data_IF_009527190127
#
_entry.id   IF_009527190127
#
_cell.length_a   1.000
_cell.length_b   1.000
_cell.length_c   1.000
_cell.angle_alpha   90.00
_cell.angle_beta   90.00
_cell.angle_gamma   90.00
#
_symmetry.space_group_name_H-M   'P 1'
#
loop_
_entity.id
_entity.type
_entity.pdbx_description
1 polymer ?
#
# COMPACT_ATOMS: atom_id res chain seq x y z
N UNK A 1 15.83 -10.97 -15.80
CA UNK A 1 14.62 -10.65 -16.35
C UNK A 1 14.27 -9.86 -17.07
N UNK A 2 13.49 -10.31 -18.26
CA UNK A 2 13.11 -9.38 -19.55
C UNK A 2 11.55 -8.35 -18.76
N UNK A 3 12.00 -7.16 -19.50
CA UNK A 3 10.81 -6.62 -19.32
C UNK A 3 10.14 -6.27 -20.73
N UNK A 4 9.18 -7.19 -20.22
CA UNK A 4 7.90 -7.75 -21.22
C UNK A 4 6.63 -6.59 -21.14
N UNK A 5 6.27 -6.17 -19.45
CA UNK A 5 5.34 -5.22 -19.53
C UNK A 5 5.40 -3.92 -19.67
N UNK A 6 4.60 -3.25 -20.07
CA UNK A 6 4.62 -1.79 -19.94
C UNK A 6 3.87 -0.86 -18.57
N UNK A 7 4.48 -0.13 -17.71
CA UNK A 7 3.45 0.46 -16.87
C UNK A 7 3.59 1.78 -17.38
N UNK A 8 1.92 2.12 -17.73
CA UNK A 8 1.53 3.70 -17.92
C UNK A 8 1.01 4.63 -16.71
N UNK A 9 0.97 5.13 -16.49
CA UNK A 9 0.60 6.05 -15.56
C UNK A 9 0.20 7.48 -15.88
N UNK A 10 -0.98 8.29 -15.64
CA UNK A 10 -0.78 9.56 -15.91
C UNK A 10 -0.85 10.61 -14.53
N UNK A 11 0.22 11.80 -14.37
CA UNK A 11 0.56 12.53 -13.51
C UNK A 11 0.77 14.34 -14.16
N UNK A 12 0.47 14.95 -13.42
CA UNK A 12 0.78 16.28 -12.84
C UNK A 12 1.99 16.47 -14.27
N UNK A 13 2.45 17.33 -15.02
CA UNK A 13 3.64 17.98 -15.79
C UNK A 13 4.47 18.18 -14.85
N UNK A 14 4.34 19.27 -14.16
CA UNK A 14 5.32 20.03 -13.21
C UNK A 14 5.71 19.03 -12.56
N UNK A 15 4.73 17.88 -11.57
CA UNK A 15 4.81 16.69 -11.06
C UNK A 15 6.00 15.65 -11.33
N UNK A 16 5.86 15.30 -12.61
CA UNK A 16 7.05 14.54 -13.47
C UNK A 16 8.20 15.28 -13.84
N UNK A 17 8.49 16.77 -14.01
CA UNK A 17 9.72 16.70 -14.06
C UNK A 17 10.38 17.18 -12.91
N UNK A 18 9.57 17.54 -11.79
CA UNK A 18 10.24 17.74 -10.48
C UNK A 18 10.91 16.14 -10.03
N UNK A 19 10.01 15.29 -10.42
CA UNK A 19 10.64 13.79 -10.00
C UNK A 19 11.88 13.83 -10.83
N UNK A 20 11.51 13.49 -12.19
CA UNK A 20 13.07 13.41 -12.78
C UNK A 20 14.11 13.93 -12.43
N UNK A 21 14.01 15.33 -12.63
CA UNK A 21 15.45 16.27 -12.38
C UNK A 21 15.82 15.76 -10.71
N UNK A 22 15.09 15.16 -9.98
CA UNK A 22 15.58 14.32 -8.50
C UNK A 22 15.86 13.07 -8.71
N UNK A 23 15.48 12.31 -9.70
CA UNK A 23 15.91 11.04 -9.82
C UNK A 23 17.13 10.87 -10.55
N UNK A 24 17.68 12.01 -11.42
CA UNK A 24 18.47 12.29 -12.25
C UNK A 24 20.07 12.49 -11.20
N UNK A 25 19.24 13.52 -10.13
CA UNK A 25 20.52 13.76 -9.03
C UNK A 25 20.87 12.50 -8.84
N UNK A 26 20.15 11.60 -8.36
CA UNK A 26 20.65 10.28 -7.41
C UNK A 26 21.10 9.43 -8.28
N UNK A 27 21.40 9.53 -9.70
CA UNK A 27 21.62 8.81 -10.80
C UNK A 27 20.67 7.49 -10.94
N UNK A 28 19.66 7.42 -10.94
CA UNK A 28 18.10 6.32 -11.22
C UNK A 28 17.72 7.14 -12.48
N UNK A 29 17.09 6.72 -13.45
CA UNK A 29 15.72 6.42 -13.98
C UNK A 29 14.33 6.38 -13.72
N UNK A 30 13.39 7.28 -14.37
CA UNK A 30 11.78 6.71 -13.52
C UNK A 30 11.79 5.01 -13.85
N UNK A 31 12.48 4.70 -14.68
CA UNK A 31 12.20 2.92 -14.76
C UNK A 31 12.88 2.57 -13.86
N UNK A 32 14.24 2.35 -13.23
CA UNK A 32 14.55 2.40 -12.20
C UNK A 32 13.73 2.19 -11.10
N UNK A 33 12.87 3.63 -10.75
CA UNK A 33 12.68 3.77 -9.55
C UNK A 33 11.37 2.46 -9.74
N UNK A 34 10.54 2.89 -10.56
CA UNK A 34 9.15 1.77 -10.79
C UNK A 34 9.35 0.45 -10.67
N UNK A 35 10.67 -0.57 -11.41
CA UNK A 35 10.91 -1.66 -11.32
C UNK A 35 11.44 -1.77 -9.61
N UNK A 36 12.22 -0.97 -9.19
CA UNK A 36 12.69 -1.62 -7.46
C UNK A 36 11.33 -1.42 -7.01
N UNK A 37 10.46 -0.43 -7.52
CA UNK A 37 9.15 0.03 -6.16
C UNK A 37 8.50 -1.78 -6.56
N UNK A 38 7.86 -1.89 -7.67
CA UNK A 38 7.14 -2.70 -8.21
C UNK A 38 8.04 -4.27 -7.43
N UNK A 39 9.06 -4.64 -7.07
CA UNK A 39 10.14 -5.97 -6.49
C UNK A 39 9.67 -5.28 -5.23
N UNK A 40 9.45 -4.50 -4.73
CA UNK A 40 9.75 -4.27 -3.23
C UNK A 40 8.03 -4.75 -2.64
N UNK A 41 6.89 -4.06 -3.60
CA UNK A 41 5.57 -4.75 -3.49
C UNK A 41 5.93 -6.10 -3.18
N UNK A 42 6.31 -6.73 -4.56
CA UNK A 42 5.77 -8.16 -5.09
C UNK A 42 6.60 -9.29 -3.48
N UNK A 43 7.72 -8.47 -3.24
CA UNK A 43 8.50 -9.58 -2.37
C UNK A 43 8.34 -9.27 -0.76
N UNK A 44 8.31 -7.60 -0.25
CA UNK A 44 7.89 -7.82 0.85
C UNK A 44 6.22 -7.35 1.23
N UNK A 45 5.50 -7.36 0.16
CA UNK A 45 3.82 -7.08 0.50
C UNK A 45 3.87 -6.20 1.23
N UNK A 46 4.24 -4.52 0.88
CA UNK A 46 4.62 -3.49 1.76
C UNK A 46 4.73 -2.72 0.86
N UNK A 47 4.37 -1.34 0.64
CA UNK A 47 4.87 -0.25 -0.58
C UNK A 47 6.39 0.17 0.24
N UNK A 48 7.24 0.69 -0.49
CA UNK A 48 8.40 1.50 0.22
C UNK A 48 8.20 3.07 0.92
N UNK A 49 7.05 2.76 1.48
CA UNK A 49 6.58 4.37 2.50
C UNK A 49 5.48 4.15 2.92
N UNK A 50 5.88 4.60 4.18
CA UNK A 50 4.67 4.30 5.04
C UNK A 50 3.14 4.98 4.73
N UNK A 51 2.19 4.12 4.13
CA UNK A 51 1.11 4.15 4.22
C UNK A 51 0.33 4.78 5.78
N UNK A 52 0.25 5.59 6.22
CA UNK A 52 -0.22 6.05 6.96
C UNK A 52 -1.73 5.69 7.21
N UNK A 53 -2.16 6.48 6.26
CA UNK A 53 -4.06 6.36 5.94
C UNK A 53 -4.62 5.04 5.71
N UNK A 54 -5.55 4.36 6.43
CA UNK A 54 -6.47 3.08 6.56
C UNK A 54 -7.46 3.23 5.27
N UNK A 55 -7.43 2.27 4.38
CA UNK A 55 -8.26 2.50 3.21
C UNK A 55 -9.69 2.91 3.37
N UNK A 56 -10.45 2.74 2.96
CA UNK A 56 -11.84 3.19 2.80
C UNK A 56 -12.72 1.71 3.62
N UNK A 57 -12.27 0.84 3.48
CA UNK A 57 -12.96 -0.37 4.27
C UNK A 57 -12.03 -0.64 5.79
N UNK A 58 -11.34 -0.28 5.81
CA UNK A 58 -10.64 -0.35 6.97
C UNK A 58 -10.95 0.71 7.77
N UNK A 59 -11.45 2.23 7.22
CA UNK A 59 -11.60 2.98 8.00
C UNK A 59 -13.10 2.90 7.98
N UNK A 60 -14.38 2.36 7.70
CA UNK A 60 -15.49 1.60 7.70
C UNK A 60 -15.94 1.28 8.88
N UNK A 61 -15.19 -0.14 8.75
CA UNK A 61 -14.65 -1.21 9.56
C UNK A 61 -14.45 -1.00 11.23
N UNK A 62 -13.67 0.48 11.46
CA UNK A 62 -13.19 1.36 12.49
C UNK A 62 -14.08 1.48 12.94
N UNK A 63 -15.01 2.52 11.88
CA UNK A 63 -16.43 3.20 12.54
C UNK A 63 -17.38 2.37 13.28
N UNK A 64 -17.33 0.57 12.43
CA UNK A 64 -18.26 0.92 12.92
C UNK A 64 -18.17 0.04 14.71
N UNK A 65 -16.81 -0.43 14.54
CA UNK A 65 -16.28 -0.63 15.86
C UNK A 65 -16.60 0.65 16.97
N UNK A 66 -16.24 1.63 16.77
CA UNK A 66 -16.38 3.07 17.61
C UNK A 66 -17.71 3.11 17.91
N UNK A 67 -18.75 2.71 16.68
CA UNK A 67 -20.05 3.00 17.15
C UNK A 67 -20.70 1.78 18.28
N UNK A 68 -19.93 1.11 18.39
CA UNK A 68 -20.50 0.11 19.49
C UNK A 68 -20.90 -1.35 18.71
N UNK A 69 -20.83 -1.39 17.46
CA UNK A 69 -21.60 -2.48 15.98
C UNK A 69 -20.30 -3.70 16.54
N UNK A 70 -19.22 -3.88 16.87
CA UNK A 70 -18.55 -4.70 17.02
C UNK A 70 -19.34 -6.00 18.02
N UNK A 71 -18.77 -7.31 17.58
CA UNK A 71 -19.20 -8.12 18.14
C UNK A 71 -18.67 -8.31 19.66
N UNK A 72 -18.66 -8.68 20.84
CA UNK A 72 -18.02 -9.13 22.18
C UNK A 72 -18.30 -10.65 22.37
N UNK A 73 -17.30 -11.09 23.04
CA UNK A 73 -17.15 -12.18 23.88
C UNK A 73 -16.34 -12.19 25.29
N UNK A 74 -16.84 -12.96 25.93
CA UNK A 74 -16.45 -12.98 27.21
C UNK A 74 -14.79 -13.50 27.63
N UNK A 75 -14.11 -14.21 26.86
CA UNK A 75 -12.89 -15.16 26.77
C UNK A 75 -12.34 -14.87 25.10
N UNK A 76 -11.36 -15.34 25.36
CA UNK A 76 -10.36 -15.59 24.24
C UNK A 76 -10.74 -16.92 23.24
N UNK A 77 -11.42 -17.77 24.22
CA UNK A 77 -11.75 -19.33 23.55
C UNK A 77 -13.32 -19.54 22.57
N UNK A 78 -13.93 -18.36 23.08
CA UNK A 78 -15.12 -17.79 22.42
C UNK A 78 -14.94 -17.13 21.34
N UNK A 79 -13.99 -16.15 21.40
CA UNK A 79 -13.76 -15.20 20.09
C UNK A 79 -13.17 -16.25 19.05
N UNK A 80 -11.83 -17.64 19.39
CA UNK A 80 -11.50 -18.18 18.47
C UNK A 80 -12.84 -19.19 17.50
N UNK A 81 -13.27 -19.67 18.45
CA UNK A 81 -14.46 -20.38 18.30
C UNK A 81 -15.06 -20.08 17.29
N UNK A 82 -15.46 -18.76 17.45
CA UNK A 82 -16.33 -17.68 16.32
C UNK A 82 -15.52 -17.54 15.04
N UNK A 83 -14.06 -17.33 15.42
CA UNK A 83 -13.26 -17.11 13.85
C UNK A 83 -12.69 -18.31 13.23
N UNK A 84 -13.30 -18.88 13.91
CA UNK A 84 -13.02 -20.49 12.86
C UNK A 84 -11.89 -21.06 13.11
N UNK A 85 -10.99 -20.16 13.76
CA UNK A 85 -8.98 -20.89 13.81
C UNK A 85 -8.98 -21.54 15.64
#
# INVERSE_FOLDING_TARGET
MRADAVVRARIPADMKDKAIATLERMGLSASDLIRLTFLRVAEEGRLPFDVQVPNRTTRKAMKELEAGKGKRFDNAEDLFKDLGI
#
